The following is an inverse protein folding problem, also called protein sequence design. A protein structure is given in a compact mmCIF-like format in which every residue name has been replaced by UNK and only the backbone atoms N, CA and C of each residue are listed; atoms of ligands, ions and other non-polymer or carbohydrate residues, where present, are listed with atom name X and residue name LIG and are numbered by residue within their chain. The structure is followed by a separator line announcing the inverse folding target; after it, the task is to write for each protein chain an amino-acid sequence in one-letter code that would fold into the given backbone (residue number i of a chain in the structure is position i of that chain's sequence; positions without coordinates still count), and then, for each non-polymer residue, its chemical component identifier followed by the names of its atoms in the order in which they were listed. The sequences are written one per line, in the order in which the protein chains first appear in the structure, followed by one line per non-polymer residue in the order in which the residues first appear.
data_IF_952375919855
#
_entry.id   IF_952375919855
#
_cell.length_a   1.000
_cell.length_b   1.000
_cell.length_c   1.000
_cell.angle_alpha   90.00
_cell.angle_beta   90.00
_cell.angle_gamma   90.00
#
_symmetry.space_group_name_H-M   'P 1'
#
loop_
_entity.id
_entity.type
_entity.pdbx_description
1 polymer ?
#
# COMPACT_ATOMS: atom_id res chain seq x y z
N UNK A 1 0.86 16.04 8.40
CA UNK A 1 0.36 14.56 8.36
C UNK A 1 -0.14 14.22 7.69
N UNK A 2 -0.23 12.80 7.16
CA UNK A 2 -1.23 12.23 6.22
C UNK A 2 -2.82 12.37 6.71
N UNK A 3 -3.45 13.02 6.01
CA UNK A 3 -5.03 12.58 6.69
C UNK A 3 -5.41 11.76 6.34
N UNK A 4 -6.95 11.17 6.87
CA UNK A 4 -7.50 10.24 7.02
C UNK A 4 -7.91 10.04 5.38
N UNK A 5 -7.87 11.49 4.61
CA UNK A 5 -8.94 11.43 3.32
C UNK A 5 -7.79 10.96 2.64
N UNK A 6 -6.19 11.31 2.83
CA UNK A 6 -5.42 10.63 1.62
C UNK A 6 -4.70 9.19 1.80
N UNK A 7 -5.58 8.34 3.05
CA UNK A 7 -5.37 7.06 3.03
C UNK A 7 -6.47 6.45 2.32
N UNK A 8 -7.93 7.00 2.60
CA UNK A 8 -8.97 6.54 1.97
C UNK A 8 -8.77 6.90 0.51
N UNK A 9 -8.80 7.59 0.03
CA UNK A 9 -7.77 8.34 -1.33
C UNK A 9 -6.96 6.57 -1.92
N UNK A 10 -5.98 6.85 -1.14
CA UNK A 10 -4.79 5.50 -1.89
C UNK A 10 -5.22 4.45 -2.09
N UNK A 11 -5.58 3.72 -0.92
CA UNK A 11 -6.45 2.33 -0.74
C UNK A 11 -7.89 2.53 -2.14
N UNK A 12 -8.69 3.45 -2.26
CA UNK A 12 -9.72 3.66 -3.34
C UNK A 12 -8.60 3.76 -4.90
N UNK A 13 -7.65 3.79 -4.60
CA UNK A 13 -6.64 4.03 -6.16
C UNK A 13 -6.06 2.99 -6.42
N UNK A 14 -5.75 2.42 -5.16
CA UNK A 14 -5.00 0.95 -5.55
C UNK A 14 -5.61 -0.16 -5.96
N UNK A 15 -7.21 -0.47 -5.54
CA UNK A 15 -8.08 -1.38 -6.04
C UNK A 15 -9.06 -0.90 -7.31
N UNK A 16 -8.70 0.12 -7.66
CA UNK A 16 -9.00 0.58 -9.09
C UNK A 16 -7.83 0.31 -10.34
N UNK A 17 -6.71 0.56 -9.94
CA UNK A 17 -5.78 0.17 -10.36
C UNK A 17 -5.55 -1.05 -10.64
N UNK A 18 -6.04 -2.54 -9.38
CA UNK A 18 -5.82 -3.80 -9.84
C UNK A 18 -6.94 -4.66 -10.63
N UNK A 19 -8.19 -3.45 -10.48
CA UNK A 19 -8.85 -3.77 -11.22
C UNK A 19 -8.95 -3.75 -12.95
N UNK A 20 -8.13 -2.57 -13.44
CA UNK A 20 -7.58 -2.54 -14.89
C UNK A 20 -6.79 -3.22 -15.05
N UNK A 21 -5.30 -3.32 -14.08
CA UNK A 21 -4.56 -4.79 -14.56
C UNK A 21 -4.97 -6.06 -14.47
N UNK A 22 -5.88 -6.46 -14.23
CA UNK A 22 -6.66 -7.55 -14.22
C UNK A 22 -7.39 -8.08 -15.52
N UNK A 23 -7.85 -6.74 -15.63
CA UNK A 23 -8.65 -6.88 -17.27
C UNK A 23 -8.04 -6.33 -18.95
N UNK A 24 -6.98 -5.80 -18.10
CA UNK A 24 -5.92 -5.18 -19.60
C UNK A 24 -4.77 -6.48 -20.02
N UNK A 25 -5.20 -6.27 -21.44
CA UNK A 25 -4.63 -7.36 -22.15
C UNK A 25 -3.42 -6.99 -22.94
N UNK A 26 -2.48 -5.65 -22.29
CA UNK A 26 -1.45 -5.49 -22.80
C UNK A 26 -0.62 -5.59 -21.69
N UNK A 27 0.70 -6.45 -21.47
CA UNK A 27 1.13 -7.56 -20.65
C UNK A 27 2.39 -5.69 -20.11
N UNK A 28 2.32 -5.19 -20.43
CA UNK A 28 3.16 -4.14 -20.40
C UNK A 28 2.54 -2.80 -19.51
N UNK A 29 1.60 -2.79 -19.90
CA UNK A 29 0.48 -2.00 -18.95
C UNK A 29 -0.33 -2.40 -18.14
N UNK A 30 -0.39 -3.62 -18.05
CA UNK A 30 -0.60 -4.02 -16.63
C UNK A 30 0.20 -4.34 -15.87
N UNK A 31 1.50 -4.56 -15.62
CA UNK A 31 2.40 -4.69 -15.44
C UNK A 31 2.40 -2.92 -14.39
N UNK A 32 2.60 -2.06 -15.52
CA UNK A 32 2.58 -0.79 -15.07
C UNK A 32 1.55 -0.36 -13.63
N UNK A 33 0.15 -1.01 -14.29
CA UNK A 33 -1.06 -0.72 -13.27
C UNK A 33 -0.71 -1.74 -11.85
N UNK A 34 -0.30 -3.15 -12.31
CA UNK A 34 0.26 -3.64 -10.87
C UNK A 34 1.07 -2.48 -9.87
N UNK A 35 2.00 -2.43 -10.91
CA UNK A 35 3.80 -1.09 -9.52
C UNK A 35 2.83 -0.10 -9.24
N UNK A 36 1.83 0.73 -9.55
CA UNK A 36 0.68 1.23 -9.36
C UNK A 36 0.22 1.01 -8.40
N UNK A 37 -0.51 -0.07 -8.08
CA UNK A 37 -1.03 -0.12 -7.00
C UNK A 37 -0.49 -0.51 -5.91
N UNK A 38 1.06 -0.93 -5.72
CA UNK A 38 1.67 -1.78 -4.77
C UNK A 38 2.33 -0.22 -4.78
N UNK A 39 2.48 1.26 -5.31
CA UNK A 39 2.91 2.12 -5.08
C UNK A 39 1.80 2.79 -3.43
N UNK A 40 0.57 2.71 -4.43
CA UNK A 40 -0.57 2.96 -3.57
C UNK A 40 -0.87 2.30 -2.32
N UNK A 41 -0.70 1.27 -1.85
CA UNK A 41 -0.26 0.21 -0.85
C UNK A 41 0.61 0.67 -0.05
N UNK A 42 1.97 0.52 -0.66
CA UNK A 42 3.13 1.30 0.66
C UNK A 42 2.55 2.56 1.26
N UNK A 43 2.22 3.59 0.34
CA UNK A 43 2.00 4.60 1.23
C UNK A 43 0.28 4.57 2.20
N UNK A 44 -0.49 3.54 1.74
CA UNK A 44 -1.29 3.09 2.78
C UNK A 44 -0.68 2.58 4.20
N UNK A 45 0.43 1.80 3.98
CA UNK A 45 1.22 1.02 5.14
C UNK A 45 1.81 2.13 5.72
N UNK A 46 2.63 2.90 5.12
CA UNK A 46 3.21 4.62 5.74
C UNK A 46 2.76 5.18 6.62
N UNK A 47 1.49 4.95 6.19
CA UNK A 47 0.54 6.13 6.83
C UNK A 47 0.13 5.63 8.10
N UNK A 48 0.00 4.18 8.63
CA UNK A 48 -0.98 3.29 9.38
C UNK A 48 0.33 3.60 10.53
N UNK A 49 0.14 4.14 11.49
CA UNK A 49 0.64 4.26 12.71
C UNK A 49 1.66 3.20 12.72
N UNK A 50 3.06 2.98 12.83
CA UNK A 50 4.15 2.23 13.73
C UNK A 50 3.68 1.67 14.53
N UNK A 51 2.77 0.81 14.77
CA UNK A 51 3.04 0.42 16.27
C UNK A 51 4.45 -0.10 16.40
N UNK A 52 5.09 1.02 17.47
CA UNK A 52 6.27 0.94 17.66
C UNK A 52 6.26 -1.22 18.55
N UNK A 53 6.78 -1.72 17.67
CA UNK A 53 7.47 -3.56 18.14
C UNK A 53 7.66 -3.16 19.21
N UNK A 54 6.63 -3.72 20.18
CA UNK A 54 6.87 -3.64 21.81
C UNK A 54 7.45 -4.69 22.09
N UNK A 55 8.41 -5.05 22.66
CA UNK A 55 9.36 -5.99 23.01
C UNK A 55 10.35 -7.18 22.36
N UNK A 56 11.04 -6.49 22.20
CA UNK A 56 12.33 -7.63 22.32
C UNK A 56 13.20 -6.71 23.40
N UNK A 57 13.43 -6.63 24.46
CA UNK A 57 13.61 -6.42 25.73
C UNK A 57 13.52 -7.13 26.92
N UNK A 58 14.91 -7.74 26.64
CA UNK A 58 15.43 -8.15 27.51
C UNK A 58 15.08 -10.02 28.55
N UNK A 59 15.77 -10.75 28.51
CA UNK A 59 16.11 -11.75 29.61
C UNK A 59 17.98 -11.91 29.36
N UNK A 60 18.27 -11.08 29.38
CA UNK A 60 19.99 -11.41 30.19
C UNK A 60 19.52 -12.45 31.46
N UNK A 61 20.19 -13.37 31.60
CA UNK A 61 20.41 -14.49 32.72
C UNK A 61 21.85 -14.74 32.32
#
# INVERSE_FOLDING_TARGET
MPSPDDRSYFQRRARAELAIASICEDNAAALAHFRLADEYERRVRAMAPQMPSAAVGSLRG
#
